data_IF_337804839961
#
_entry.id   IF_337804839961
#
_cell.length_a   1.000
_cell.length_b   1.000
_cell.length_c   1.000
_cell.angle_alpha   90.00
_cell.angle_beta   90.00
_cell.angle_gamma   90.00
#
_symmetry.space_group_name_H-M   'P 1'
#
loop_
_entity.id
_entity.type
_entity.pdbx_description
1 polymer ?
#
# COMPACT_ATOMS: atom_id res chain seq x y z
N UNK A 1 17.46 -38.92 -16.67
CA UNK A 1 18.88 -38.23 -16.91
C UNK A 1 18.66 -37.28 -17.98
N UNK A 2 18.30 -37.09 -19.41
CA UNK A 2 17.92 -35.96 -20.10
C UNK A 2 17.10 -35.08 -19.34
N UNK A 3 15.81 -35.26 -18.46
CA UNK A 3 15.34 -34.31 -17.72
C UNK A 3 15.89 -33.33 -16.82
N UNK A 4 17.14 -34.12 -16.36
CA UNK A 4 17.70 -33.76 -15.22
C UNK A 4 18.48 -32.21 -15.96
N UNK A 5 19.13 -32.97 -17.06
CA UNK A 5 20.45 -31.53 -17.59
C UNK A 5 19.46 -30.81 -18.74
N UNK A 6 18.23 -31.04 -19.13
CA UNK A 6 17.76 -29.70 -19.18
C UNK A 6 16.62 -28.75 -17.80
N UNK A 7 16.64 -29.70 -17.00
CA UNK A 7 16.58 -28.43 -15.62
C UNK A 7 16.86 -27.80 -14.94
N UNK A 8 18.56 -28.24 -15.11
CA UNK A 8 19.71 -27.50 -14.66
C UNK A 8 20.05 -26.47 -15.47
N UNK A 9 19.97 -26.76 -17.46
CA UNK A 9 20.70 -25.43 -18.57
C UNK A 9 19.39 -24.55 -17.82
N UNK A 10 17.94 -25.06 -17.98
CA UNK A 10 16.93 -24.08 -17.44
C UNK A 10 16.78 -23.29 -16.21
N UNK A 11 17.71 -23.74 -15.07
CA UNK A 11 18.19 -23.04 -13.69
C UNK A 11 19.29 -21.95 -14.03
N UNK A 12 20.25 -22.12 -14.94
CA UNK A 12 21.14 -21.70 -14.98
C UNK A 12 20.88 -20.33 -16.09
N UNK A 13 19.94 -20.65 -16.69
CA UNK A 13 18.98 -19.32 -17.93
C UNK A 13 18.30 -18.31 -16.55
N UNK A 14 17.70 -19.13 -16.13
CA UNK A 14 16.97 -18.08 -15.08
C UNK A 14 17.92 -17.06 -14.21
N UNK A 15 19.01 -18.42 -13.64
CA UNK A 15 20.07 -17.40 -12.59
C UNK A 15 20.21 -16.39 -13.52
N UNK A 16 21.53 -16.60 -14.71
CA UNK A 16 21.71 -15.26 -16.06
C UNK A 16 20.83 -14.87 -15.62
N UNK A 17 19.71 -14.72 -16.09
CA UNK A 17 18.49 -13.61 -16.49
C UNK A 17 18.70 -12.67 -15.10
N UNK A 18 18.47 -13.04 -13.97
CA UNK A 18 18.06 -12.52 -12.45
C UNK A 18 19.50 -11.50 -12.75
N UNK A 19 20.72 -11.82 -12.70
CA UNK A 19 21.68 -11.49 -12.32
C UNK A 19 21.60 -10.55 -13.17
N UNK A 20 21.44 -10.23 -14.60
CA UNK A 20 21.47 -9.21 -15.47
C UNK A 20 20.11 -7.73 -15.03
N UNK A 21 19.54 -8.47 -14.41
CA UNK A 21 18.17 -7.88 -14.01
C UNK A 21 18.61 -7.17 -12.52
N UNK A 22 19.32 -7.84 -11.87
CA UNK A 22 20.38 -7.41 -10.51
C UNK A 22 21.05 -6.31 -10.73
N UNK A 23 21.91 -5.85 -11.99
CA UNK A 23 22.89 -5.31 -12.11
C UNK A 23 22.05 -4.03 -12.88
N UNK A 24 21.27 -4.06 -13.78
CA UNK A 24 20.23 -2.77 -14.02
C UNK A 24 19.74 -2.29 -12.93
N UNK A 25 19.21 -2.63 -11.79
CA UNK A 25 18.46 -2.77 -10.55
C UNK A 25 19.81 -1.60 -9.83
N UNK A 26 20.63 -2.24 -10.05
CA UNK A 26 21.84 -1.64 -8.82
C UNK A 26 22.17 -0.52 -9.92
N UNK A 27 22.53 -0.58 -11.20
CA UNK A 27 22.70 0.73 -11.73
C UNK A 27 21.99 2.00 -11.82
N UNK A 28 20.33 2.01 -11.79
CA UNK A 28 19.36 2.53 -11.63
C UNK A 28 19.49 2.94 -10.34
N UNK A 29 19.49 2.17 -8.90
CA UNK A 29 19.74 2.85 -7.84
C UNK A 29 20.52 3.73 -7.65
N UNK A 30 21.99 3.48 -8.09
CA UNK A 30 22.96 4.54 -8.22
C UNK A 30 22.92 5.62 -8.92
N UNK A 31 21.80 5.77 -9.78
CA UNK A 31 21.48 6.61 -10.95
C UNK A 31 20.28 7.47 -10.04
N UNK A 32 19.71 7.09 -8.88
CA UNK A 32 18.84 7.86 -8.37
C UNK A 32 17.34 7.58 -8.43
N UNK A 33 17.00 6.85 -9.58
CA UNK A 33 15.68 6.50 -10.55
C UNK A 33 14.65 6.13 -9.37
N UNK A 34 15.07 4.75 -8.74
CA UNK A 34 14.21 4.32 -7.48
C UNK A 34 13.82 5.47 -6.70
N UNK A 35 13.12 5.98 -6.71
CA UNK A 35 12.05 7.33 -5.18
C UNK A 35 11.22 6.94 -4.84
N UNK A 36 11.12 5.16 -4.89
CA UNK A 36 9.74 4.69 -4.46
C UNK A 36 8.73 5.10 -3.99
N UNK A 37 7.74 5.01 -3.58
CA UNK A 37 6.19 5.61 -3.31
C UNK A 37 6.68 7.40 -3.66
N UNK A 38 6.27 8.18 -4.54
CA UNK A 38 6.29 9.39 -4.29
C UNK A 38 5.85 10.15 -3.24
N UNK A 39 6.77 10.72 -2.41
CA UNK A 39 7.07 11.12 -1.12
C UNK A 39 6.00 12.17 -0.87
N UNK A 40 4.99 12.38 0.01
CA UNK A 40 4.08 13.29 0.00
C UNK A 40 2.88 13.04 -0.61
N UNK A 41 2.84 11.96 -1.46
CA UNK A 41 1.54 11.32 -1.94
C UNK A 41 0.18 10.57 -0.38
N UNK A 42 0.89 10.88 0.65
CA UNK A 42 0.11 10.83 1.69
C UNK A 42 -1.60 12.41 2.11
N UNK A 43 -2.24 11.89 1.70
CA UNK A 43 -3.79 12.54 1.94
C UNK A 43 -2.80 12.90 3.78
N UNK A 44 -3.33 14.59 3.58
CA UNK A 44 -3.37 15.07 4.72
C UNK A 44 -4.48 14.64 5.88
N UNK A 45 -4.66 14.54 7.26
CA UNK A 45 -5.17 14.02 7.87
C UNK A 45 -6.64 15.08 7.45
N UNK A 46 -6.90 16.52 7.67
CA UNK A 46 -7.81 17.22 7.20
C UNK A 46 -8.72 16.95 5.84
N UNK A 47 -7.65 16.56 4.96
CA UNK A 47 -8.28 15.43 3.47
C UNK A 47 -8.78 14.54 3.70
N UNK A 48 -8.26 13.53 5.14
CA UNK A 48 -8.88 12.29 4.89
C UNK A 48 -10.33 12.33 5.37
N UNK A 49 -10.45 13.28 6.27
CA UNK A 49 -11.56 13.75 7.23
C UNK A 49 -12.91 14.08 6.20
N UNK A 50 -12.35 14.95 5.30
CA UNK A 50 -12.93 15.41 4.07
C UNK A 50 -13.39 14.47 3.23
N UNK A 51 -12.78 13.28 3.22
CA UNK A 51 -13.16 12.44 1.96
C UNK A 51 -14.25 11.52 2.49
N UNK A 52 -13.89 11.01 3.83
CA UNK A 52 -15.18 10.24 4.57
C UNK A 52 -15.72 10.82 5.07
N UNK A 53 -16.18 12.23 4.90
CA UNK A 53 -17.17 13.37 6.03
C UNK A 53 -18.36 12.24 6.34
N UNK A 54 -18.93 11.27 5.71
CA UNK A 54 -20.16 10.21 5.70
C UNK A 54 -20.00 9.54 6.82
N UNK A 55 -18.58 8.86 7.01
CA UNK A 55 -18.17 8.33 8.26
C UNK A 55 -18.29 9.01 9.54
N UNK A 56 -17.44 9.84 9.20
CA UNK A 56 -17.51 10.78 10.39
C UNK A 56 -18.96 11.76 10.98
N UNK A 57 -20.10 11.55 10.36
CA UNK A 57 -21.14 11.95 10.73
C UNK A 57 -22.08 11.38 11.55
N UNK A 58 -21.76 10.16 11.10
CA UNK A 58 -22.44 8.33 11.27
C UNK A 58 -21.45 8.03 12.65
N UNK A 59 -20.78 8.28 12.77
CA UNK A 59 -19.64 8.12 14.10
C UNK A 59 -20.24 9.56 15.25
N UNK A 60 -20.40 11.25 14.74
CA UNK A 60 -20.71 11.87 15.49
C UNK A 60 -22.41 11.51 16.15
N UNK A 61 -23.25 10.35 15.29
CA UNK A 61 -24.37 10.14 15.83
C UNK A 61 -24.19 8.87 16.56
N UNK A 62 -22.85 8.68 17.08
CA UNK A 62 -23.29 7.42 18.05
C UNK A 62 -23.46 6.34 17.59
N UNK A 63 -23.06 5.52 15.90
CA UNK A 63 -23.00 4.42 15.05
C UNK A 63 -21.97 4.06 15.66
N UNK A 64 -22.16 2.01 15.61
CA UNK A 64 -21.31 1.40 15.37
C UNK A 64 -20.07 1.80 14.35
N UNK A 65 -18.74 1.12 14.50
CA UNK A 65 -17.62 1.60 13.72
C UNK A 65 -17.82 0.73 12.47
N UNK A 66 -19.08 -0.85 12.78
CA UNK A 66 -19.04 -1.72 11.52
C UNK A 66 -20.35 -0.73 10.57
N UNK A 67 -21.26 -0.39 11.55
CA UNK A 67 -21.99 0.44 10.66
C UNK A 67 -21.69 1.40 9.82
N UNK A 68 -21.02 2.41 10.46
CA UNK A 68 -20.40 3.63 9.75
C UNK A 68 -19.86 3.59 8.85
N UNK A 69 -19.34 2.23 8.99
CA UNK A 69 -17.66 1.82 7.72
C UNK A 69 -18.91 1.25 6.71
N UNK A 70 -20.50 0.43 6.65
CA UNK A 70 -20.58 -0.22 6.09
C UNK A 70 -22.00 1.14 5.06
N UNK A 71 -22.12 2.30 5.87
CA UNK A 71 -22.68 3.14 5.47
C UNK A 71 -21.82 4.13 4.65
N UNK A 72 -20.79 4.49 4.90
CA UNK A 72 -19.58 5.26 4.35
C UNK A 72 -19.07 3.95 3.59
N UNK A 73 -19.35 3.06 2.89
CA UNK A 73 -18.95 2.41 1.83
C UNK A 73 -17.24 2.12 2.26
N UNK A 74 -16.78 1.65 3.09
CA UNK A 74 -15.49 1.94 3.93
C UNK A 74 -14.82 0.70 4.55
N UNK A 75 -13.44 0.31 4.52
CA UNK A 75 -13.32 -0.76 5.49
C UNK A 75 -13.23 -0.26 6.87
N UNK A 76 -13.19 -1.39 8.06
CA UNK A 76 -13.35 -1.21 8.89
C UNK A 76 -11.92 -0.03 9.93
N UNK A 77 -11.14 -0.30 9.18
CA UNK A 77 -9.37 0.30 9.53
C UNK A 77 -9.71 1.68 9.13
N UNK A 78 -10.26 1.98 8.24
CA UNK A 78 -10.34 3.56 7.74
C UNK A 78 -11.18 4.19 8.65
N UNK A 79 -12.75 3.49 9.38
CA UNK A 79 -13.82 4.03 10.18
C UNK A 79 -12.80 4.11 11.73
N UNK A 80 -11.84 3.44 11.92
CA UNK A 80 -11.09 3.50 13.09
C UNK A 80 -10.07 4.11 12.72
N UNK A 81 -9.21 4.74 11.97
CA UNK A 81 -8.76 5.70 11.35
C UNK A 81 -9.50 7.54 11.71
N UNK A 82 -10.18 6.99 10.95
CA UNK A 82 -11.52 8.53 11.42
C UNK A 82 -11.79 8.74 12.95
N UNK A 83 -12.33 7.59 13.41
CA UNK A 83 -13.02 7.74 15.15
C UNK A 83 -11.23 8.02 15.97
N UNK A 84 -10.13 7.72 15.44
CA UNK A 84 -8.61 8.74 16.21
C UNK A 84 -8.64 9.52 15.83
N UNK A 85 -8.93 10.13 14.53
CA UNK A 85 -8.33 11.21 14.20
C UNK A 85 -9.36 12.53 14.92
N UNK A 86 -10.79 11.75 15.12
CA UNK A 86 -11.71 12.83 15.76
C UNK A 86 -11.82 13.23 17.00
N UNK A 87 -10.51 12.02 17.88
CA UNK A 87 -10.25 12.32 19.43
C UNK A 87 -8.68 12.95 19.60
N UNK A 88 -8.36 13.00 18.23
CA UNK A 88 -6.73 13.95 18.29
C UNK A 88 -7.01 15.58 18.02
N UNK A 89 -8.78 15.70 17.48
CA UNK A 89 -9.08 17.28 16.68
C UNK A 89 -9.50 18.32 18.26
N UNK A 90 -9.82 17.10 19.47
CA UNK A 90 -10.74 17.62 20.54
C UNK A 90 -9.58 17.89 21.58
#
# INVERSE_FOLDING_TARGET
MIASVLGNEAEMERNNMLERQKAGIEIAKAKGVYTGRLYGSRMTDEEFLKKYKKVEVELRNGESLRRAAKLGCCSLGVAQKIKRLMIEVN
#
